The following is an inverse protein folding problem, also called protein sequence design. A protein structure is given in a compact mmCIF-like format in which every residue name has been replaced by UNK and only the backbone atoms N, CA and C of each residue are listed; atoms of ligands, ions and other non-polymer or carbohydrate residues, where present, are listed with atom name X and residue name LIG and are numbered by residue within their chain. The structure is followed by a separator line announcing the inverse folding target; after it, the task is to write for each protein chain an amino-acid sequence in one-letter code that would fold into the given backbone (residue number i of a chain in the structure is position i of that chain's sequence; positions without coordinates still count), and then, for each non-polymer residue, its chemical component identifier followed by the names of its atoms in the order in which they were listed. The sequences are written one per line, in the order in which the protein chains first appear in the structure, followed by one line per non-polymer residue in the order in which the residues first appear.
data_IF_260052834958
#
_entry.id   IF_260052834958
#
_cell.length_a   1.000
_cell.length_b   1.000
_cell.length_c   1.000
_cell.angle_alpha   90.00
_cell.angle_beta   90.00
_cell.angle_gamma   90.00
#
_symmetry.space_group_name_H-M   'P 1'
#
loop_
_entity.id
_entity.type
_entity.pdbx_description
1 polymer ?
#
# COMPACT_ATOMS: atom_id res chain seq x y z
N UNK A 1 4.89 -6.74 40.00
CA UNK A 1 4.54 -5.05 39.82
C UNK A 1 2.87 -5.30 38.91
N UNK A 2 1.77 -5.23 38.85
CA UNK A 2 0.98 -5.06 38.13
C UNK A 2 0.77 -4.24 36.98
N UNK A 3 1.44 -4.22 35.59
CA UNK A 3 1.09 -3.84 34.64
C UNK A 3 0.40 -2.60 34.56
N UNK A 4 0.59 -0.93 34.27
CA UNK A 4 -0.47 0.01 34.62
C UNK A 4 -0.83 -0.09 33.39
N UNK A 5 -2.73 0.14 33.59
CA UNK A 5 -3.72 0.61 32.73
C UNK A 5 -3.12 1.48 31.50
N UNK A 6 -2.95 0.80 30.15
CA UNK A 6 -2.94 1.56 29.18
C UNK A 6 -3.81 3.00 29.09
N UNK A 7 -3.33 4.48 29.29
CA UNK A 7 -3.96 5.72 28.63
C UNK A 7 -4.48 5.83 27.60
N UNK A 8 -5.60 6.24 27.51
CA UNK A 8 -6.27 6.82 26.35
C UNK A 8 -5.18 7.55 25.56
N UNK A 9 -3.88 7.77 25.92
CA UNK A 9 -3.40 8.49 24.93
C UNK A 9 -2.43 7.49 23.97
N UNK A 10 -2.07 6.28 24.73
CA UNK A 10 -1.41 4.97 24.08
C UNK A 10 -2.62 4.18 23.30
N UNK A 11 -3.63 3.89 23.11
CA UNK A 11 -5.04 3.58 22.35
C UNK A 11 -4.86 4.63 20.91
N UNK A 12 -4.78 5.91 21.05
CA UNK A 12 -4.49 7.18 20.28
C UNK A 12 -3.39 6.18 19.43
N UNK A 13 -2.11 6.38 19.89
CA UNK A 13 -0.93 6.10 19.26
C UNK A 13 -1.09 4.38 18.59
N UNK A 14 -1.58 3.55 19.24
CA UNK A 14 -1.99 2.16 18.85
C UNK A 14 -2.41 2.66 16.92
N UNK A 15 -3.64 2.86 17.80
CA UNK A 15 -4.68 2.87 16.47
C UNK A 15 -4.25 3.54 15.54
N UNK A 16 -3.22 4.72 15.37
CA UNK A 16 -2.47 5.46 14.14
C UNK A 16 -1.50 4.81 13.49
N UNK A 17 -0.81 3.88 14.44
CA UNK A 17 -0.31 2.90 13.66
C UNK A 17 -0.81 1.77 12.82
N UNK A 18 -2.15 1.25 13.36
CA UNK A 18 -2.97 0.88 12.69
C UNK A 18 -3.30 0.59 11.38
N UNK A 19 -3.51 2.47 11.75
CA UNK A 19 -3.77 3.04 10.11
C UNK A 19 -2.98 2.58 9.05
N UNK A 20 -1.87 3.42 9.44
CA UNK A 20 -0.81 3.30 8.77
C UNK A 20 -0.65 1.94 7.92
N UNK A 21 -0.58 0.94 8.78
CA UNK A 21 -0.40 -0.51 8.12
C UNK A 21 -1.62 -1.01 6.98
N UNK A 22 -3.01 -0.23 7.37
CA UNK A 22 -4.06 -0.70 6.55
C UNK A 22 -3.63 0.70 5.28
N UNK A 23 -3.13 1.75 5.25
CA UNK A 23 -2.80 2.32 4.34
C UNK A 23 -1.85 1.41 3.75
N UNK A 24 -1.28 1.26 3.73
CA UNK A 24 0.23 0.55 3.43
C UNK A 24 -0.51 -0.77 2.53
N UNK A 25 -0.93 -1.68 3.15
CA UNK A 25 -1.69 -2.34 2.64
C UNK A 25 -2.33 -1.98 1.30
N UNK A 26 -3.25 -1.18 1.48
CA UNK A 26 -4.36 -1.14 0.51
C UNK A 26 -3.62 -0.56 -1.00
N UNK A 27 -2.53 0.46 -0.89
CA UNK A 27 -1.70 0.68 -1.48
C UNK A 27 -0.73 -0.09 -2.37
N UNK A 28 -0.36 -1.34 -1.26
CA UNK A 28 0.16 -2.53 -2.11
C UNK A 28 -0.68 -3.10 -3.49
N UNK A 29 -1.74 -3.44 -2.46
CA UNK A 29 -2.98 -3.92 -3.25
C UNK A 29 -3.22 -3.42 -4.49
N UNK A 30 -3.27 -2.05 -4.68
CA UNK A 30 -3.38 -1.02 -5.74
C UNK A 30 -2.10 -0.89 -6.54
N UNK A 31 -0.98 -1.18 -6.35
CA UNK A 31 0.54 -1.13 -6.79
C UNK A 31 0.42 -2.19 -7.79
N UNK A 32 0.26 -3.47 -7.25
CA UNK A 32 0.21 -4.96 -7.70
C UNK A 32 -1.22 -5.42 -8.51
N UNK A 33 -1.95 -4.83 -8.60
CA UNK A 33 -3.08 -4.75 -9.57
C UNK A 33 -2.85 -3.76 -10.53
N UNK A 34 -2.51 -2.53 -10.36
CA UNK A 34 -1.78 -1.73 -12.11
C UNK A 34 -0.89 -2.30 -12.54
N UNK A 35 0.43 -3.08 -12.28
CA UNK A 35 1.77 -3.92 -12.31
C UNK A 35 0.77 -5.27 -13.34
N UNK A 36 -0.28 -6.24 -12.29
CA UNK A 36 -0.23 -6.97 -13.18
C UNK A 36 -1.28 -7.15 -14.18
N UNK A 37 -1.83 -5.92 -14.08
CA UNK A 37 -2.77 -5.20 -14.98
C UNK A 37 -1.95 -4.26 -16.43
N UNK A 38 -0.94 -3.91 -15.74
CA UNK A 38 -0.06 -3.04 -17.10
C UNK A 38 0.81 -4.45 -18.02
N UNK A 39 1.71 -5.28 -17.40
CA UNK A 39 2.72 -6.11 -17.60
C UNK A 39 2.12 -7.25 -17.60
N UNK A 40 0.87 -8.17 -17.23
CA UNK A 40 0.52 -9.46 -17.84
C UNK A 40 -0.36 -9.12 -18.71
N UNK A 41 -1.61 -8.77 -17.96
CA UNK A 41 -3.14 -9.20 -18.70
C UNK A 41 -3.16 -7.80 -20.19
N UNK A 42 -2.71 -6.65 -19.86
CA UNK A 42 -3.17 -6.09 -20.88
C UNK A 42 -1.93 -6.00 -22.16
N UNK A 43 -0.75 -6.38 -22.28
CA UNK A 43 -0.37 -7.31 -23.11
C UNK A 43 -0.64 -8.31 -23.51
N UNK A 44 -0.93 -9.57 -23.22
CA UNK A 44 -2.09 -10.80 -23.42
C UNK A 44 -2.63 -10.40 -24.13
N UNK A 45 -3.58 -9.82 -23.44
CA UNK A 45 -4.79 -9.51 -24.98
C UNK A 45 -4.85 -9.21 -25.84
N UNK A 46 -3.62 -7.80 -25.74
CA UNK A 46 -3.05 -7.49 -27.37
C UNK A 46 -2.38 -8.63 -28.24
N UNK A 47 -1.71 -9.61 -27.75
CA UNK A 47 -0.92 -10.49 -28.24
C UNK A 47 -1.94 -11.28 -29.20
N UNK A 48 -3.67 -11.54 -28.45
CA UNK A 48 -3.81 -12.59 -28.25
C UNK A 48 -5.13 -12.34 -30.01
N UNK A 49 -4.72 -10.97 -30.56
CA UNK A 49 -5.12 -10.56 -31.99
C UNK A 49 -6.70 -10.39 -31.58
N UNK A 50 -7.95 -10.32 -30.95
CA UNK A 50 -9.09 -10.55 -31.09
C UNK A 50 -9.45 -9.35 -30.80
N UNK A 51 -8.84 -8.16 -30.36
CA UNK A 51 -9.26 -6.75 -30.17
C UNK A 51 -9.19 -5.87 -31.46
N UNK A 52 -10.26 -5.49 -31.83
CA UNK A 52 -10.61 -3.91 -33.28
C UNK A 52 -8.96 -3.10 -32.81
N UNK A 53 -8.70 -3.04 -34.30
CA UNK A 53 -7.13 -2.38 -34.18
C UNK A 53 -7.21 -1.13 -33.47
N UNK A 54 -8.50 -0.30 -33.49
CA UNK A 54 -8.53 1.39 -32.73
C UNK A 54 -8.75 0.83 -31.07
N UNK A 55 -9.34 -0.53 -30.52
CA UNK A 55 -9.15 -0.73 -28.91
C UNK A 55 -7.61 -1.81 -28.78
N UNK A 56 -6.91 -1.73 -29.66
CA UNK A 56 -5.99 -2.50 -29.29
C UNK A 56 -4.65 -1.21 -29.17
N UNK A 57 -4.62 -0.10 -29.88
CA UNK A 57 -4.25 1.51 -30.06
C UNK A 57 -4.32 1.65 -28.08
N UNK A 58 -5.27 1.65 -28.22
CA UNK A 58 -6.00 2.76 -26.85
C UNK A 58 -5.40 1.95 -25.50
N UNK A 59 -5.42 0.72 -25.51
CA UNK A 59 -5.07 -0.64 -24.43
C UNK A 59 -3.68 -0.16 -24.42
N UNK A 60 -2.37 -0.08 -25.89
CA UNK A 60 -1.62 -0.14 -25.66
C UNK A 60 -0.75 1.20 -24.96
N UNK A 61 -1.17 2.43 -25.45
CA UNK A 61 -1.36 3.95 -24.84
C UNK A 61 -1.99 3.61 -23.56
N UNK A 62 -2.85 2.98 -23.18
CA UNK A 62 -3.55 2.86 -21.09
C UNK A 62 -2.50 2.23 -20.83
N UNK A 63 -1.39 1.98 -21.03
CA UNK A 63 -0.16 1.38 -20.15
C UNK A 63 0.78 2.51 -19.73
N UNK A 64 0.84 3.49 -20.33
CA UNK A 64 1.30 4.49 -19.93
C UNK A 64 1.21 4.81 -18.52
N UNK A 65 0.08 5.73 -18.50
CA UNK A 65 -0.74 5.76 -17.08
C UNK A 65 -0.73 4.98 -16.20
N UNK A 66 -1.35 3.73 -16.55
CA UNK A 66 -1.50 2.83 -15.19
C UNK A 66 -0.05 2.17 -15.35
N UNK A 67 1.14 2.86 -15.74
CA UNK A 67 2.62 2.90 -14.76
C UNK A 67 2.86 3.67 -14.27
N UNK A 68 2.24 4.67 -14.36
CA UNK A 68 2.39 5.92 -13.86
C UNK A 68 1.40 6.37 -12.29
N UNK A 69 0.21 5.42 -12.29
CA UNK A 69 -0.25 5.27 -11.09
C UNK A 69 0.60 4.23 -10.11
N UNK A 70 1.28 3.41 -10.96
CA UNK A 70 1.25 2.28 -10.13
C UNK A 70 2.24 2.76 -9.29
N UNK A 71 3.44 3.50 -9.98
CA UNK A 71 4.72 3.84 -9.27
C UNK A 71 4.45 5.00 -8.22
N UNK A 72 2.91 5.97 -8.22
CA UNK A 72 2.81 6.63 -7.53
C UNK A 72 1.89 5.94 -6.17
N UNK A 73 1.70 4.85 -6.78
CA UNK A 73 1.31 3.65 -5.55
C UNK A 73 2.18 2.95 -4.70
N UNK A 74 3.67 2.91 -5.45
CA UNK A 74 4.57 2.52 -4.61
C UNK A 74 5.28 3.59 -4.15
N UNK A 75 5.18 4.45 -4.83
CA UNK A 75 5.88 6.10 -3.64
C UNK A 75 4.81 6.18 -2.13
N UNK A 76 3.49 6.07 -2.54
CA UNK A 76 2.71 6.28 -1.06
C UNK A 76 3.05 4.97 -0.31
N UNK A 77 3.46 4.19 -0.57
CA UNK A 77 3.62 2.98 0.54
C UNK A 77 5.04 3.21 0.80
N UNK A 78 5.85 3.64 0.22
CA UNK A 78 7.38 3.96 0.73
C UNK A 78 7.06 5.20 1.96
N UNK A 79 6.31 6.30 1.24
CA UNK A 79 6.03 7.10 2.20
C UNK A 79 5.51 6.90 3.52
N UNK A 80 4.37 6.41 3.66
CA UNK A 80 3.56 5.97 4.77
C UNK A 80 4.09 4.77 5.59
N UNK A 81 5.26 4.10 4.89
CA UNK A 81 5.88 2.92 5.65
C UNK A 81 7.03 3.88 6.27
N UNK A 82 7.85 5.05 5.81
CA UNK A 82 8.50 5.75 6.73
C UNK A 82 8.39 6.33 7.71
N UNK A 83 6.90 6.96 7.57
CA UNK A 83 6.03 7.46 8.76
C UNK A 83 5.36 6.97 9.70
N UNK A 84 5.19 5.39 9.39
CA UNK A 84 4.59 4.66 10.21
C UNK A 84 5.70 3.78 10.90
N UNK A 85 6.89 3.63 10.68
CA UNK A 85 8.07 3.41 11.53
C UNK A 85 8.20 4.61 12.69
N UNK A 86 8.58 5.56 12.60
CA UNK A 86 8.51 6.58 13.71
C UNK A 86 7.17 6.13 14.69
N UNK A 87 5.99 6.16 14.18
CA UNK A 87 4.76 5.87 15.36
C UNK A 87 5.33 4.48 15.96
N UNK A 88 5.73 3.53 15.56
CA UNK A 88 5.79 1.98 15.83
C UNK A 88 7.33 2.24 17.15
N UNK A 89 7.86 3.32 16.57
CA UNK A 89 9.36 3.23 17.50
C UNK A 89 8.57 3.90 18.66
N UNK A 90 7.43 4.41 18.80
CA UNK A 90 6.90 4.88 20.58
C UNK A 90 6.50 3.95 21.13
N UNK A 91 5.26 3.08 20.04
CA UNK A 91 4.85 1.57 20.38
C UNK A 91 5.82 0.78 21.37
N UNK A 92 6.70 0.85 20.57
CA UNK A 92 7.91 -0.12 21.74
C UNK A 92 8.54 0.35 23.19
N UNK A 93 8.05 2.10 23.08
CA UNK A 93 8.50 2.37 24.38
C UNK A 93 7.87 2.00 25.90
N UNK A 94 6.37 1.62 25.89
CA UNK A 94 5.45 1.76 26.69
C UNK A 94 5.06 -0.27 26.41
N UNK A 95 5.50 -0.57 25.41
CA UNK A 95 5.16 -1.97 25.12
C UNK A 95 6.58 -3.34 26.44
N UNK A 96 7.47 -2.53 26.81
CA UNK A 96 7.62 -3.55 28.16
C UNK A 96 6.99 -3.16 29.33
N UNK A 97 6.05 -2.19 29.57
CA UNK A 97 5.35 -1.98 30.74
C UNK A 97 4.08 -2.64 31.11
N UNK A 98 3.69 -3.25 29.80
CA UNK A 98 2.14 -3.79 29.39
C UNK A 98 2.41 -5.24 29.60
N UNK A 99 3.28 -6.15 29.67
CA UNK A 99 3.49 -7.33 29.05
C UNK A 99 4.85 -7.75 30.23
N UNK A 100 4.35 -8.29 31.48
CA UNK A 100 5.73 -9.12 31.82
C UNK A 100 5.40 -10.88 31.39
#
# INVERSE_FOLDING_TARGET
MDPEPLNHLDWVTTSHVLHWIWLILAFVFLFAAHMTLTHAIIPSLIDSGHLPDGVRERARKLRIPLYCVAFVCLGMVALWGFLGIDAAKNIRHFWPTIWI
#
